data_IF_170411148511
#
_entry.id   IF_170411148511
#
_cell.length_a   1.000
_cell.length_b   1.000
_cell.length_c   1.000
_cell.angle_alpha   90.00
_cell.angle_beta   90.00
_cell.angle_gamma   90.00
#
_symmetry.space_group_name_H-M   'P 1'
#
loop_
_entity.id
_entity.type
_entity.pdbx_description
1 polymer ?
#
# COMPACT_ATOMS: atom_id res chain seq x y z
N UNK A 1 22.27 -23.50 3.55
CA UNK A 1 22.41 -24.38 4.75
C UNK A 1 22.53 -23.59 6.33
N UNK A 2 21.49 -23.58 6.65
CA UNK A 2 20.92 -23.07 8.32
C UNK A 2 21.62 -24.13 9.26
N UNK A 3 22.74 -23.41 10.14
CA UNK A 3 23.72 -24.21 10.86
C UNK A 3 23.37 -23.66 12.16
N UNK A 4 21.68 -23.26 12.60
CA UNK A 4 21.36 -23.38 14.41
C UNK A 4 20.43 -23.75 14.38
N UNK A 5 19.44 -24.41 15.30
CA UNK A 5 18.17 -24.82 15.53
C UNK A 5 17.53 -23.66 15.51
N UNK A 6 16.64 -23.08 14.18
CA UNK A 6 15.91 -22.47 14.58
C UNK A 6 14.48 -22.92 15.21
N UNK A 7 14.51 -22.28 16.27
CA UNK A 7 13.28 -23.45 17.43
C UNK A 7 11.61 -23.51 16.80
N UNK A 8 11.39 -24.32 16.84
CA UNK A 8 10.40 -24.93 16.21
C UNK A 8 8.88 -23.75 16.70
N UNK A 9 9.27 -23.42 17.80
CA UNK A 9 8.65 -22.20 18.17
C UNK A 9 8.33 -21.04 17.21
N UNK A 10 9.77 -20.74 17.30
CA UNK A 10 9.82 -19.57 16.20
C UNK A 10 9.19 -19.42 14.78
N UNK A 11 9.72 -20.63 14.00
CA UNK A 11 8.57 -21.47 12.92
C UNK A 11 7.04 -20.95 13.12
N UNK A 12 6.81 -21.73 13.82
CA UNK A 12 5.33 -21.79 14.14
C UNK A 12 5.06 -20.36 14.24
N UNK A 13 5.65 -19.37 15.62
CA UNK A 13 5.08 -18.33 15.65
C UNK A 13 4.71 -17.32 14.22
N UNK A 14 6.04 -17.62 13.41
CA UNK A 14 6.23 -16.89 12.28
C UNK A 14 4.99 -16.98 11.23
N UNK A 15 5.12 -18.66 10.99
CA UNK A 15 3.72 -18.88 9.98
C UNK A 15 2.79 -18.60 10.82
N UNK A 16 2.69 -18.22 12.00
CA UNK A 16 1.06 -18.14 12.30
C UNK A 16 0.84 -16.49 12.17
N UNK A 17 1.67 -15.73 13.12
CA UNK A 17 1.65 -14.46 12.84
C UNK A 17 1.47 -13.84 11.52
N UNK A 18 2.54 -14.25 10.25
CA UNK A 18 1.94 -14.56 8.27
C UNK A 18 0.56 -14.84 8.41
N UNK A 19 0.08 -15.67 8.56
CA UNK A 19 -1.45 -16.16 8.55
C UNK A 19 -1.93 -15.24 9.12
N UNK A 20 -2.14 -14.98 10.10
CA UNK A 20 -3.26 -13.60 10.55
C UNK A 20 -3.14 -12.60 9.93
N UNK A 21 -1.75 -11.91 10.11
CA UNK A 21 -1.55 -10.57 9.48
C UNK A 21 -2.16 -10.21 8.05
N UNK A 22 -1.79 -11.60 7.13
CA UNK A 22 -2.07 -11.86 5.62
C UNK A 22 -3.75 -12.02 5.74
N UNK A 23 -4.41 -12.72 6.51
CA UNK A 23 -5.84 -13.06 6.72
C UNK A 23 -6.20 -11.72 7.56
N UNK A 24 -6.21 -11.11 7.85
CA UNK A 24 -6.55 -9.39 8.54
C UNK A 24 -6.70 -8.33 7.77
N UNK A 25 -5.00 -8.21 6.79
CA UNK A 25 -5.23 -7.37 5.44
C UNK A 25 -5.97 -7.94 4.18
N UNK A 26 -5.84 -9.14 4.25
CA UNK A 26 -7.19 -9.55 2.99
C UNK A 26 -8.64 -9.45 3.33
N UNK A 27 -9.21 -9.88 4.69
CA UNK A 27 -10.89 -9.17 4.88
C UNK A 27 -10.50 -7.84 5.71
N UNK A 28 -9.46 -6.78 5.88
CA UNK A 28 -9.52 -5.49 5.68
C UNK A 28 -9.91 -5.02 4.47
N UNK A 29 -10.05 -5.68 3.34
CA UNK A 29 -9.62 -5.53 1.99
C UNK A 29 -8.39 -4.75 1.49
N UNK A 30 -7.08 -4.54 2.14
CA UNK A 30 -5.92 -3.87 1.75
C UNK A 30 -4.92 -4.99 1.16
N UNK A 31 -5.00 -6.04 0.84
CA UNK A 31 -4.32 -7.33 0.06
C UNK A 31 -5.50 -7.94 -0.70
N UNK A 32 -4.68 -8.29 -1.45
CA UNK A 32 -5.16 -9.15 -2.94
C UNK A 32 -5.29 -10.39 -2.47
N UNK A 33 -5.42 -11.53 -2.54
CA UNK A 33 -5.38 -12.92 -2.63
C UNK A 33 -3.86 -13.44 -2.52
N UNK A 34 -3.05 -12.64 -3.65
CA UNK A 34 -1.58 -12.95 -4.13
C UNK A 34 -0.93 -12.66 -2.95
N UNK A 35 -1.45 -10.91 -2.43
CA UNK A 35 -0.24 -10.52 -1.52
C UNK A 35 -0.57 -11.45 -0.10
N UNK A 36 -1.40 -11.61 -0.10
CA UNK A 36 -1.80 -12.65 1.56
C UNK A 36 -1.02 -14.36 1.33
N UNK A 37 -1.13 -14.73 0.21
CA UNK A 37 -0.79 -16.15 -0.07
C UNK A 37 1.28 -15.56 0.05
N UNK A 38 1.59 -14.29 -0.93
CA UNK A 38 3.41 -14.00 -0.33
C UNK A 38 3.93 -13.68 0.95
N UNK A 39 2.74 -13.21 1.52
CA UNK A 39 3.73 -13.22 2.86
C UNK A 39 3.50 -14.28 3.70
N UNK A 40 2.42 -15.16 3.81
CA UNK A 40 2.43 -16.70 4.44
C UNK A 40 3.59 -17.66 3.70
N UNK A 41 3.56 -17.58 2.59
CA UNK A 41 4.74 -18.07 2.32
C UNK A 41 6.29 -17.79 2.47
N UNK A 42 5.97 -16.33 2.66
CA UNK A 42 7.59 -15.51 3.16
C UNK A 42 7.68 -16.48 4.95
N UNK A 43 6.62 -16.16 5.65
CA UNK A 43 6.22 -16.53 7.06
C UNK A 43 6.80 -18.03 7.07
N UNK A 44 6.74 -18.76 6.58
CA UNK A 44 7.55 -20.80 6.11
C UNK A 44 8.69 -20.41 5.74
N UNK A 45 8.83 -19.87 4.55
CA UNK A 45 10.26 -19.67 4.21
C UNK A 45 11.44 -18.73 4.87
N UNK A 46 11.44 -18.21 5.60
CA UNK A 46 12.42 -17.29 5.92
C UNK A 46 11.79 -16.79 7.47
N UNK A 47 11.58 -17.11 8.31
CA UNK A 47 10.64 -17.28 9.57
C UNK A 47 11.85 -15.96 10.42
N UNK A 48 13.56 -15.74 10.24
CA UNK A 48 14.31 -15.28 10.80
C UNK A 48 15.52 -14.82 9.92
N UNK A 49 15.86 -13.65 10.42
CA UNK A 49 17.09 -12.86 9.45
C UNK A 49 18.06 -14.44 8.88
N UNK A 50 18.47 -14.43 7.87
CA UNK A 50 19.61 -15.11 7.47
C UNK A 50 21.11 -14.81 7.76
N UNK A 51 22.23 -15.55 8.26
CA UNK A 51 23.51 -15.04 8.32
C UNK A 51 24.00 -14.61 7.12
N UNK A 52 23.58 -13.08 7.37
CA UNK A 52 24.18 -11.86 6.38
C UNK A 52 25.90 -11.69 6.76
N UNK A 53 26.40 -11.67 6.14
CA UNK A 53 28.57 -10.44 6.78
C UNK A 53 28.81 -9.31 7.06
N UNK A 54 26.87 -8.76 6.87
CA UNK A 54 26.82 -7.39 7.92
C UNK A 54 25.86 -7.71 8.20
N UNK A 55 25.62 -6.45 9.42
CA UNK A 55 24.50 -6.17 9.99
C UNK A 55 23.73 -5.05 9.55
N UNK A 56 22.25 -4.58 9.81
CA UNK A 56 21.40 -3.73 8.76
C UNK A 56 21.52 -2.48 10.00
N UNK A 57 21.40 -1.36 9.08
CA UNK A 57 22.64 0.31 9.52
C UNK A 57 21.79 0.38 10.77
N UNK A 58 20.52 0.10 11.03
CA UNK A 58 19.12 0.50 11.93
C UNK A 58 19.35 -0.50 13.33
N UNK A 59 19.89 -1.87 13.21
CA UNK A 59 20.31 -2.90 13.55
C UNK A 59 18.83 -3.58 13.44
N UNK A 60 18.81 -4.91 14.19
CA UNK A 60 17.63 -5.69 14.18
C UNK A 60 17.28 -5.42 15.22
N UNK A 61 15.61 -4.71 14.85
CA UNK A 61 14.68 -4.24 15.91
C UNK A 61 13.81 -5.37 16.80
N UNK A 62 13.49 -6.08 15.63
CA UNK A 62 12.33 -7.32 15.72
C UNK A 62 12.93 -8.93 15.32
N UNK A 63 12.87 -9.96 16.01
CA UNK A 63 13.31 -11.56 15.44
C UNK A 63 12.59 -11.83 14.68
N UNK A 64 11.79 -11.34 13.82
CA UNK A 64 10.89 -12.09 13.20
C UNK A 64 11.16 -11.81 11.96
N UNK A 65 12.00 -11.72 10.82
CA UNK A 65 12.30 -11.11 9.15
C UNK A 65 10.72 -10.76 8.57
N UNK A 66 10.23 -11.96 9.08
CA UNK A 66 8.85 -11.37 8.02
C UNK A 66 7.68 -10.03 8.73
N UNK A 67 7.95 -9.90 9.74
CA UNK A 67 7.33 -8.45 10.51
C UNK A 67 7.65 -7.56 9.82
N UNK A 68 9.23 -7.64 10.02
CA UNK A 68 10.09 -6.45 9.69
C UNK A 68 9.95 -5.71 8.10
N UNK A 69 9.79 -7.02 7.06
CA UNK A 69 9.22 -6.91 6.05
C UNK A 69 7.95 -6.81 5.66
N UNK A 70 7.14 -6.68 6.86
CA UNK A 70 5.77 -5.95 6.77
C UNK A 70 5.84 -4.68 6.86
N UNK A 71 6.10 -4.34 8.22
CA UNK A 71 6.46 -2.76 8.85
C UNK A 71 7.22 -2.01 6.86
N UNK A 72 8.16 -2.31 6.81
CA UNK A 72 8.67 -1.71 5.47
C UNK A 72 7.97 -1.59 4.79
N UNK A 73 6.88 -2.66 4.14
CA UNK A 73 6.18 -2.87 3.24
C UNK A 73 4.99 -1.55 3.50
N UNK A 74 4.63 -1.82 4.24
CA UNK A 74 3.36 -0.82 4.49
C UNK A 74 3.53 0.31 5.00
N UNK A 75 5.14 0.87 5.04
CA UNK A 75 5.95 2.05 5.15
C UNK A 75 6.29 2.95 3.75
N UNK A 76 6.61 1.62 3.03
CA UNK A 76 6.80 2.30 1.65
C UNK A 76 5.31 2.42 1.07
N UNK A 77 3.92 1.55 1.16
CA UNK A 77 2.83 1.86 0.49
C UNK A 77 2.50 3.03 0.82
N UNK A 78 2.54 3.26 2.39
CA UNK A 78 2.06 4.76 2.93
C UNK A 78 2.93 5.76 2.58
N UNK A 79 4.12 6.02 2.05
CA UNK A 79 4.68 6.79 0.92
C UNK A 79 4.46 7.20 -0.13
N UNK A 80 3.43 6.43 -0.89
CA UNK A 80 2.48 6.50 -1.46
C UNK A 80 1.46 7.55 -1.77
N UNK A 81 0.85 7.85 -0.60
CA UNK A 81 -0.37 9.00 -0.43
C UNK A 81 0.38 10.02 -0.06
N UNK A 82 1.82 10.11 0.68
CA UNK A 82 2.77 11.45 0.47
C UNK A 82 2.97 11.91 -0.64
N UNK A 83 3.14 10.54 -1.92
CA UNK A 83 3.46 11.04 -3.50
C UNK A 83 2.17 11.73 -3.42
N UNK A 84 1.00 11.45 -3.65
CA UNK A 84 -0.09 11.28 -4.57
C UNK A 84 -0.87 12.79 -3.61
N UNK A 85 -0.65 13.05 -2.64
CA UNK A 85 -1.11 14.18 -2.25
C UNK A 85 -0.12 15.73 -2.55
N UNK A 86 1.60 15.26 -2.70
CA UNK A 86 2.26 15.77 -3.47
C UNK A 86 2.09 16.22 -4.78
N UNK A 87 1.53 15.61 -5.42
CA UNK A 87 0.92 15.55 -6.89
C UNK A 87 -0.12 16.22 -7.30
N UNK A 88 -0.94 16.04 -6.05
CA UNK A 88 -2.41 17.01 -6.21
C UNK A 88 -2.30 18.42 -5.82
N UNK A 89 -0.98 18.75 -4.91
CA UNK A 89 -0.84 20.01 -4.25
C UNK A 89 -0.07 20.80 -5.95
N UNK A 90 1.18 20.28 -6.29
CA UNK A 90 1.56 20.83 -7.42
C UNK A 90 0.66 21.08 -8.75
N UNK A 91 -0.80 19.91 -8.76
CA UNK A 91 -1.83 20.49 -9.60
C UNK A 91 -2.76 21.26 -9.41
N UNK A 92 -2.65 21.44 -7.99
CA UNK A 92 -3.39 22.45 -7.68
C UNK A 92 -2.54 24.19 -7.91
N UNK A 93 -1.72 24.11 -7.19
CA UNK A 93 -0.80 25.60 -7.82
C UNK A 93 -0.44 25.78 -8.96
N UNK A 94 -0.70 24.92 -10.37
CA UNK A 94 -0.89 24.81 -11.17
C UNK A 94 -2.15 25.33 -12.17
N UNK A 95 -2.87 25.87 -11.25
CA UNK A 95 -4.36 26.53 -11.41
C UNK A 95 -5.40 25.32 -11.50
N UNK A 96 -5.12 23.91 -11.56
CA UNK A 96 -5.84 22.87 -11.92
C UNK A 96 -7.17 22.89 -10.69
N UNK A 97 -8.19 22.63 -11.27
CA UNK A 97 -9.71 22.48 -10.43
C UNK A 97 -9.53 20.96 -9.83
N UNK A 98 -9.98 21.04 -8.71
CA UNK A 98 -9.98 19.89 -7.56
C UNK A 98 -11.42 19.84 -7.21
N UNK A 99 -12.22 18.16 -7.25
CA UNK A 99 -13.35 18.03 -6.87
C UNK A 99 -14.61 18.86 -7.93
N UNK A 100 -14.04 19.30 -8.76
CA UNK A 100 -15.27 20.21 -9.63
C UNK A 100 -16.56 19.19 -10.64
N UNK A 101 -17.79 19.32 -10.18
CA UNK A 101 -18.59 18.89 -10.89
C UNK A 101 -18.61 17.44 -9.49
N UNK A 102 -18.27 17.27 -8.25
CA UNK A 102 -18.00 15.87 -7.96
C UNK A 102 -18.36 16.42 -6.31
N UNK A 103 -19.94 15.36 -6.13
CA UNK A 103 -20.54 15.10 -5.10
C UNK A 103 -20.03 13.85 -4.25
N UNK A 104 -19.57 14.72 -2.69
CA UNK A 104 -18.74 14.01 -1.96
C UNK A 104 -18.30 14.78 -0.55
N UNK A 105 -18.98 14.26 0.44
CA UNK A 105 -18.43 14.11 1.77
C UNK A 105 -16.76 14.84 1.71
N UNK A 106 -16.76 15.56 3.03
CA UNK A 106 -15.53 16.17 3.11
C UNK A 106 -13.97 15.62 3.50
N UNK A 107 -14.47 14.31 4.53
CA UNK A 107 -13.87 13.08 4.43
C UNK A 107 -13.80 12.44 3.43
N UNK A 108 -14.88 12.17 2.47
CA UNK A 108 -14.39 11.02 0.99
C UNK A 108 -13.41 12.20 0.41
N UNK A 109 -13.19 13.68 -0.02
CA UNK A 109 -12.23 14.40 -0.60
C UNK A 109 -11.38 14.94 0.11
N UNK A 110 -10.79 14.79 1.47
CA UNK A 110 -9.39 14.85 2.30
C UNK A 110 -9.01 12.93 1.61
N UNK A 111 -9.54 11.89 2.09
CA UNK A 111 -8.96 10.61 1.29
C UNK A 111 -8.74 10.69 0.06
N UNK A 112 -9.12 11.53 -0.64
CA UNK A 112 -9.12 11.05 -2.61
C UNK A 112 -7.63 12.15 -2.34
N UNK A 113 -7.85 13.04 -1.83
CA UNK A 113 -6.27 13.55 -1.99
C UNK A 113 -5.37 12.92 -1.40
N UNK A 114 -5.22 11.90 -1.01
CA UNK A 114 -4.03 10.63 -0.07
C UNK A 114 -4.07 9.91 -1.35
N UNK A 115 -5.47 9.43 -2.03
CA UNK A 115 -5.12 8.07 -2.46
C UNK A 115 -5.59 8.08 -4.00
N UNK A 116 -5.87 9.33 -4.68
CA UNK A 116 -6.35 9.51 -5.97
C UNK A 116 -5.75 10.97 -6.55
N UNK A 117 -5.95 10.88 -7.63
CA UNK A 117 -4.97 12.17 -8.34
C UNK A 117 -6.00 12.61 -10.06
N UNK A 118 -5.69 13.77 -10.14
CA UNK A 118 -6.33 13.91 -11.42
C UNK A 118 -5.29 13.49 -12.74
N UNK A 119 -6.36 13.23 -13.98
CA UNK A 119 -5.44 12.51 -15.17
C UNK A 119 -6.28 12.74 -16.22
N UNK A 120 -5.47 13.27 -17.13
CA UNK A 120 -7.13 13.27 -18.75
C UNK A 120 -7.26 12.14 -18.82
N UNK A 121 -8.47 12.26 -19.53
CA UNK A 121 -9.02 10.93 -19.69
C UNK A 121 -8.81 10.47 -21.22
N UNK A 122 -7.94 10.89 -21.82
CA UNK A 122 -7.19 10.74 -23.27
C UNK A 122 -5.26 10.05 -22.43
N UNK A 123 -5.33 10.28 -21.50
CA UNK A 123 -3.88 9.52 -20.71
C UNK A 123 -4.40 8.40 -20.47
N UNK A 124 -5.25 7.69 -20.13
CA UNK A 124 -5.27 6.51 -19.47
C UNK A 124 -6.25 5.80 -20.37
N UNK A 125 -5.96 4.93 -20.26
CA UNK A 125 -6.92 3.09 -21.13
C UNK A 125 -6.84 1.75 -20.34
N UNK A 126 -7.30 0.83 -20.85
CA UNK A 126 -7.64 -0.51 -20.21
C UNK A 126 -6.16 -1.08 -19.85
N UNK A 127 -5.32 -0.61 -20.44
CA UNK A 127 -4.11 -1.21 -19.26
C UNK A 127 -3.43 -0.50 -18.65
N UNK A 128 -4.01 0.73 -18.13
CA UNK A 128 -3.22 1.68 -17.20
C UNK A 128 -3.48 1.03 -15.85
N UNK A 129 -2.26 1.02 -14.94
CA UNK A 129 -2.06 0.44 -13.65
C UNK A 129 -2.72 1.47 -13.00
N UNK A 130 -4.08 2.16 -13.26
CA UNK A 130 -4.95 3.04 -12.61
C UNK A 130 -6.15 2.40 -12.23
N UNK A 131 -6.97 2.99 -10.95
CA UNK A 131 -8.36 2.51 -10.75
C UNK A 131 -9.29 3.75 -11.18
N UNK A 132 -10.61 3.90 -11.81
CA UNK A 132 -10.97 4.79 -11.78
C UNK A 132 -12.34 5.42 -10.42
N UNK A 133 -11.88 6.79 -10.00
CA UNK A 133 -12.98 6.96 -8.51
C UNK A 133 -13.84 7.58 -8.89
N UNK A 134 -14.42 7.74 -10.10
CA UNK A 134 -15.64 8.33 -10.21
C UNK A 134 -16.83 7.37 -10.62
N UNK A 135 -18.18 7.45 -10.21
CA UNK A 135 -19.40 6.78 -10.68
C UNK A 135 -20.37 7.97 -10.91
N UNK A 136 -21.24 7.50 -12.17
CA UNK A 136 -22.10 8.35 -12.78
C UNK A 136 -23.24 8.08 -12.01
N UNK A 137 -23.63 9.23 -11.65
CA UNK A 137 -25.12 9.45 -10.49
C UNK A 137 -26.23 9.72 -11.62
N UNK A 138 -27.56 9.70 -11.00
CA UNK A 138 -28.55 10.28 -11.88
C UNK A 138 -28.87 12.12 -11.80
N UNK A 139 -27.59 12.56 -11.42
CA UNK A 139 -27.93 14.10 -10.32
C UNK A 139 -26.32 14.81 -10.61
N UNK A 140 -25.28 13.92 -11.35
CA UNK A 140 -24.34 13.95 -12.20
C UNK A 140 -22.93 13.17 -11.61
N UNK A 141 -22.05 13.51 -11.18
CA UNK A 141 -20.80 12.68 -10.91
C UNK A 141 -20.42 12.38 -9.46
N UNK A 142 -20.08 11.27 -8.38
CA UNK A 142 -19.55 10.92 -7.44
C UNK A 142 -18.68 10.71 -7.23
N UNK A 143 -17.25 11.01 -6.22
CA UNK A 143 -16.20 10.25 -6.00
C UNK A 143 -16.57 8.69 -5.05
N UNK A 144 -16.11 8.17 -5.33
CA UNK A 144 -16.13 6.69 -4.35
C UNK A 144 -15.11 6.02 -4.30
N UNK A 145 -13.92 6.74 -3.16
CA UNK A 145 -13.13 6.18 -2.40
C UNK A 145 -13.22 5.32 -1.54
N UNK A 146 -14.33 4.86 -1.09
CA UNK A 146 -14.62 3.52 -0.48
C UNK A 146 -14.60 2.09 -1.24
N UNK A 147 -14.58 2.50 -2.66
CA UNK A 147 -14.50 1.50 -3.66
C UNK A 147 -12.98 1.36 -3.91
N UNK A 148 -11.76 1.54 -3.26
CA UNK A 148 -10.74 1.04 -3.83
C UNK A 148 -10.14 -0.27 -3.41
N UNK A 149 -11.04 -0.40 -1.65
CA UNK A 149 -10.43 -2.08 -1.25
C UNK A 149 -11.27 -3.20 -2.20
N UNK A 150 -12.40 -2.51 -2.72
CA UNK A 150 -13.25 -3.69 -3.09
C UNK A 150 -12.84 -3.42 -5.18
N UNK A 151 -12.71 -2.68 -5.59
CA UNK A 151 -11.98 -2.80 -7.15
C UNK A 151 -10.65 -3.14 -7.14
N UNK A 152 -9.97 -3.42 -6.32
CA UNK A 152 -8.77 -4.46 -5.92
C UNK A 152 -9.16 -5.91 -5.88
N UNK A 153 -10.40 -6.17 -5.49
CA UNK A 153 -10.54 -7.75 -5.37
C UNK A 153 -11.38 -7.36 -6.77
N UNK A 154 -12.21 -7.26 -7.53
CA UNK A 154 -12.90 -7.23 -9.41
C UNK A 154 -11.47 -7.11 -10.25
N UNK A 155 -10.34 -6.66 -9.77
CA UNK A 155 -9.27 -6.80 -10.74
C UNK A 155 -9.55 -5.75 -12.33
N UNK A 156 -10.56 -4.97 -12.06
CA UNK A 156 -10.66 -3.91 -13.32
C UNK A 156 -9.52 -2.85 -13.19
N UNK A 157 -8.68 -3.15 -13.83
CA UNK A 157 -7.68 -2.06 -14.10
C UNK A 157 -8.01 -1.47 -15.52
N UNK A 158 -7.50 0.21 -15.14
CA UNK A 158 -7.45 1.34 -16.38
C UNK A 158 -9.15 1.30 -16.29
N UNK A 159 -9.18 2.40 -17.55
CA UNK A 159 -10.58 2.76 -17.50
C UNK A 159 -11.11 2.21 -19.26
N UNK A 160 -12.25 1.87 -19.28
CA UNK A 160 -12.95 1.49 -20.58
C UNK A 160 -13.15 2.28 -21.56
N UNK A 161 -13.06 1.91 -23.18
CA UNK A 161 -13.53 2.38 -24.04
C UNK A 161 -15.00 3.06 -23.55
N UNK A 162 -15.79 2.29 -22.93
CA UNK A 162 -17.38 2.62 -22.54
C UNK A 162 -17.68 3.32 -21.72
N UNK A 163 -16.52 3.36 -20.74
CA UNK A 163 -16.56 4.30 -19.71
C UNK A 163 -16.05 5.79 -19.91
N UNK A 164 -15.46 6.21 -21.02
CA UNK A 164 -15.15 7.53 -21.42
C UNK A 164 -16.23 8.35 -21.68
N UNK A 165 -17.28 7.61 -22.05
CA UNK A 165 -18.54 8.42 -23.29
C UNK A 165 -19.06 9.31 -21.92
N UNK A 166 -18.65 9.27 -20.77
CA UNK A 166 -19.55 10.02 -19.82
C UNK A 166 -18.56 11.11 -18.84
N UNK A 167 -17.33 10.67 -19.44
CA UNK A 167 -15.99 11.00 -18.07
C UNK A 167 -15.65 12.62 -19.15
N UNK A 168 -15.10 13.03 -18.14
CA UNK A 168 -14.97 14.70 -18.57
C UNK A 168 -13.47 14.21 -19.53
N UNK A 169 -12.59 15.43 -19.66
CA UNK A 169 -11.53 16.00 -19.95
C UNK A 169 -10.47 15.50 -18.83
N UNK A 170 -10.68 15.78 -17.59
CA UNK A 170 -10.01 15.40 -16.64
C UNK A 170 -10.98 14.09 -15.57
N UNK A 171 -10.29 13.13 -15.10
CA UNK A 171 -10.64 12.18 -14.18
C UNK A 171 -9.75 11.80 -12.71
N UNK A 172 -10.87 11.42 -11.75
CA UNK A 172 -9.68 10.96 -10.52
C UNK A 172 -9.62 9.50 -10.86
N UNK A 173 -8.32 9.07 -10.40
CA UNK A 173 -8.04 8.16 -10.59
C UNK A 173 -7.22 7.46 -9.43
N UNK A 174 -7.16 6.27 -8.86
CA UNK A 174 -6.17 6.48 -7.72
C UNK A 174 -5.39 4.85 -8.35
N UNK A 175 -3.45 5.34 -8.17
CA UNK A 175 -2.76 4.12 -8.30
C UNK A 175 -2.93 2.72 -8.09
N UNK A 176 -2.61 1.65 -8.86
CA UNK A 176 -2.60 0.34 -8.50
C UNK A 176 -1.44 0.00 -7.68
N UNK A 177 -1.73 -0.08 -6.51
CA UNK A 177 -0.20 -0.32 -5.37
C UNK A 177 0.22 -1.92 -6.33
N UNK A 178 1.58 -1.75 -6.25
CA UNK A 178 2.06 -3.30 -6.52
C UNK A 178 2.52 -3.88 -5.20
N UNK A 179 1.51 -4.75 -4.18
CA UNK A 179 1.93 -4.87 -3.18
C UNK A 179 3.13 -5.39 -3.06
N UNK A 180 3.31 -6.45 -3.53
CA UNK A 180 4.24 -7.82 -3.79
C UNK A 180 5.30 -6.96 -4.27
N UNK A 181 5.61 -6.26 -5.23
CA UNK A 181 6.20 -5.20 -5.79
C UNK A 181 7.69 -4.57 -3.96
N UNK A 182 6.20 -3.72 -3.33
CA UNK A 182 6.58 -2.86 -2.21
C UNK A 182 7.13 -4.40 -1.07
N UNK A 183 6.58 -5.75 -0.82
CA UNK A 183 7.08 -5.95 0.06
C UNK A 183 8.46 -7.50 -0.79
N UNK A 184 9.25 -7.04 -1.64
CA UNK A 184 10.18 -6.94 -1.95
C UNK A 184 11.35 -6.37 -1.59
N UNK A 185 10.68 -4.95 -2.31
CA UNK A 185 11.88 -3.51 -1.49
C UNK A 185 11.75 -3.57 0.11
N UNK A 186 10.63 -3.87 0.69
CA UNK A 186 10.59 -4.09 2.32
C UNK A 186 11.59 -5.26 2.85
N UNK A 187 12.25 -6.33 1.98
CA UNK A 187 12.67 -7.04 2.34
C UNK A 187 14.29 -7.13 2.07
N UNK A 188 14.24 -6.28 1.13
CA UNK A 188 15.85 -5.45 0.90
C UNK A 188 16.34 -4.57 1.81
N UNK A 189 14.90 -3.75 2.36
CA UNK A 189 15.01 -2.72 3.42
C UNK A 189 14.80 -3.51 4.70
N UNK A 190 14.36 -4.51 5.05
CA UNK A 190 14.54 -5.21 6.13
C UNK A 190 15.96 -5.68 6.31
N UNK A 191 16.86 -6.38 5.55
CA UNK A 191 18.35 -7.04 5.38
C UNK A 191 19.29 -5.86 5.24
N UNK A 192 19.42 -4.72 5.09
CA UNK A 192 20.29 -3.88 4.75
C UNK A 192 19.95 -2.68 6.10
N UNK A 193 18.85 -2.09 5.71
CA UNK A 193 18.81 -0.80 6.75
C UNK A 193 17.81 -1.36 8.09
N UNK A 194 17.08 -2.20 8.15
CA UNK A 194 16.64 -2.65 9.17
C UNK A 194 14.88 -2.63 8.98
N UNK A 195 14.27 -2.61 10.28
CA UNK A 195 12.75 -2.07 10.24
C UNK A 195 12.58 -0.82 10.45
N UNK A 196 12.16 0.13 9.72
CA UNK A 196 11.78 1.53 9.74
C UNK A 196 10.77 1.78 10.95
N UNK A 197 9.78 1.13 10.63
CA UNK A 197 8.64 1.45 11.69
C UNK A 197 8.61 1.03 13.33
N UNK A 198 9.34 0.21 13.32
CA UNK A 198 9.97 -0.11 14.83
C UNK A 198 10.40 0.88 15.42
N UNK A 199 11.84 1.13 14.47
CA UNK A 199 12.69 2.21 15.08
C UNK A 199 12.19 3.33 15.19
N UNK A 200 11.03 3.91 14.14
CA UNK A 200 10.55 4.93 14.68
C UNK A 200 9.67 4.72 15.27
N UNK A 201 9.44 3.85 16.17
CA UNK A 201 8.65 3.76 17.28
C UNK A 201 9.19 3.69 18.97
N UNK A 202 10.30 3.17 18.51
CA UNK A 202 11.34 2.98 19.83
C UNK A 202 12.02 4.84 19.92
N UNK A 203 12.77 5.12 18.82
CA UNK A 203 12.97 6.17 18.88
C UNK A 203 11.85 7.28 19.37
N UNK A 204 10.48 7.84 18.80
CA UNK A 204 9.80 8.77 19.80
C UNK A 204 9.24 7.78 20.71
N UNK A 205 9.25 7.00 21.27
CA UNK A 205 9.21 6.36 22.80
C UNK A 205 10.46 6.78 23.58
N UNK A 206 11.74 7.17 23.01
CA UNK A 206 13.06 7.81 23.34
C UNK A 206 12.91 8.97 23.90
N UNK A 207 12.08 9.82 23.36
CA UNK A 207 11.55 11.74 23.63
C UNK A 207 10.79 11.74 24.48
N UNK A 208 10.16 10.35 25.17
CA UNK A 208 9.14 10.48 26.57
C UNK A 208 10.38 10.26 27.86
N UNK A 209 9.57 11.33 28.34
CA UNK A 209 10.33 11.20 29.78
C UNK A 209 10.29 9.87 30.86
N UNK A 210 11.08 9.53 31.63
CA UNK A 210 10.82 8.18 32.35
C UNK A 210 9.16 8.07 32.82
#
# INVERSE_FOLDING_TARGET
VYAGSLSAALMAASAALCFLLGLAAYYAGLFGGADMVALWAMGVSIPSYPRLPWTPLLGVAQPMLPLAVFNNTVALAASTAIYVLLRNLAYKVRGGVLFEGLEASRMTKALALLTGFKVKASEVDEHSHVFLLEEAVEAGKRLKVSHLARCSEKGVLGVRSEEKGWLGDEIWVAPALPLVAYMLVGLVVALTVGDLVTTLIKWSLSLLPP
#
